data_IF_315964234366
#
_entry.id   IF_315964234366
#
_cell.length_a   1.000
_cell.length_b   1.000
_cell.length_c   1.000
_cell.angle_alpha   90.00
_cell.angle_beta   90.00
_cell.angle_gamma   90.00
#
_symmetry.space_group_name_H-M   'P 1'
#
loop_
_entity.id
_entity.type
_entity.pdbx_description
1 polymer ?
#
# COMPACT_ATOMS: atom_id res chain seq x y z
N UNK A 1 4.68 -13.22 0.74
CA UNK A 1 5.72 -13.39 -0.59
C UNK A 1 4.70 -14.63 -1.31
N UNK A 2 5.10 -15.30 -2.60
CA UNK A 2 4.22 -16.04 -3.59
C UNK A 2 5.10 -17.41 -3.34
N UNK A 3 5.01 -18.26 -3.69
CA UNK A 3 5.53 -19.68 -3.65
C UNK A 3 6.11 -20.26 -5.06
N UNK A 4 4.92 -19.80 -5.63
CA UNK A 4 5.66 -19.73 -7.17
C UNK A 4 5.47 -18.74 -8.42
N UNK A 5 6.32 -18.71 -9.52
CA UNK A 5 5.90 -17.81 -10.31
C UNK A 5 4.97 -18.03 -11.33
N UNK A 6 4.31 -17.20 -12.25
CA UNK A 6 3.07 -17.56 -13.31
C UNK A 6 3.85 -17.75 -14.48
N UNK A 7 3.39 -18.71 -15.61
CA UNK A 7 3.90 -19.00 -16.69
C UNK A 7 4.94 -17.81 -17.65
N UNK A 8 4.78 -16.44 -17.34
CA UNK A 8 5.70 -15.99 -17.52
C UNK A 8 6.90 -15.64 -16.83
N UNK A 9 7.03 -15.82 -15.47
CA UNK A 9 7.93 -15.81 -14.52
C UNK A 9 7.70 -14.80 -13.29
N UNK A 10 6.58 -14.10 -13.41
CA UNK A 10 6.05 -12.90 -12.47
C UNK A 10 5.62 -13.70 -11.03
N UNK A 11 5.47 -12.49 -9.97
CA UNK A 11 5.23 -12.77 -8.59
C UNK A 11 3.22 -12.54 -9.10
N UNK A 12 3.45 -11.01 -10.00
CA UNK A 12 2.19 -10.49 -10.40
C UNK A 12 2.87 -9.71 -11.22
N UNK A 13 2.10 -9.42 -12.39
CA UNK A 13 1.97 -8.12 -13.76
C UNK A 13 1.63 -6.93 -12.95
N UNK A 14 2.30 -5.93 -12.76
CA UNK A 14 2.54 -4.64 -12.57
C UNK A 14 0.83 -4.18 -13.02
N UNK A 15 0.63 -4.16 -14.13
CA UNK A 15 -0.59 -3.93 -14.52
C UNK A 15 -1.97 -4.38 -14.04
N UNK A 16 -1.48 -5.43 -13.41
CA UNK A 16 -2.89 -6.04 -12.06
C UNK A 16 -2.78 -5.59 -10.96
N UNK A 17 -1.33 -4.34 -10.88
CA UNK A 17 -1.55 -3.71 -9.34
C UNK A 17 -2.54 -2.07 -10.08
N UNK A 18 -3.49 -2.40 -10.69
CA UNK A 18 -4.28 -1.00 -11.42
C UNK A 18 -5.12 -0.81 -10.14
N UNK A 19 -5.85 -1.33 -9.56
CA UNK A 19 -6.72 -1.32 -8.28
C UNK A 19 -5.71 -0.49 -7.29
N UNK A 20 -4.68 -1.01 -6.78
CA UNK A 20 -4.03 -0.09 -5.93
C UNK A 20 -3.66 1.42 -6.53
N UNK A 21 -3.36 1.80 -7.69
CA UNK A 21 -3.71 3.18 -8.34
C UNK A 21 -4.57 3.47 -8.56
N UNK A 22 -6.10 3.37 -8.15
CA UNK A 22 -7.59 3.87 -8.72
C UNK A 22 -7.43 4.08 -7.38
N UNK A 23 -7.26 3.50 -6.08
CA UNK A 23 -7.59 3.57 -4.90
C UNK A 23 -6.72 4.68 -4.51
N UNK A 24 -5.57 4.87 -4.68
CA UNK A 24 -4.64 6.16 -4.46
C UNK A 24 -5.31 7.47 -4.73
N UNK A 25 -5.20 7.39 -6.58
CA UNK A 25 -6.26 8.31 -7.53
C UNK A 25 -7.50 8.84 -6.90
N UNK A 26 -8.76 8.12 -6.33
CA UNK A 26 -9.55 8.21 -6.46
C UNK A 26 -9.89 8.84 -4.89
N UNK A 27 -9.57 7.89 -4.27
CA UNK A 27 -9.75 8.49 -2.89
C UNK A 27 -8.86 9.43 -1.87
N UNK A 28 -7.23 9.20 -2.15
CA UNK A 28 -6.68 9.89 -1.28
C UNK A 28 -5.90 11.06 -1.99
N UNK A 29 -5.54 10.50 -3.27
CA UNK A 29 -4.58 12.01 -3.99
C UNK A 29 -5.58 13.36 -4.48
N UNK A 30 -4.98 14.59 -4.08
CA UNK A 30 -5.88 15.32 -4.22
C UNK A 30 -6.97 16.01 -2.81
N UNK A 31 -7.04 14.67 -1.91
CA UNK A 31 -7.45 15.01 -1.16
C UNK A 31 -6.88 15.65 0.45
N UNK A 32 -7.28 16.33 1.26
CA UNK A 32 -7.05 16.23 2.73
C UNK A 32 -7.20 14.78 3.83
N UNK A 33 -6.06 14.60 4.15
CA UNK A 33 -6.46 13.17 4.41
C UNK A 33 -6.94 12.96 5.56
N UNK A 34 -7.42 14.11 6.56
CA UNK A 34 -8.07 13.80 8.40
C UNK A 34 -9.00 14.03 7.70
N UNK A 35 -9.78 14.73 6.63
CA UNK A 35 -10.84 14.22 6.30
C UNK A 35 -11.31 12.99 5.63
N UNK A 36 -10.66 12.30 4.93
CA UNK A 36 -10.72 11.00 4.54
C UNK A 36 -10.59 9.77 5.84
N UNK A 37 -9.66 9.91 6.76
CA UNK A 37 -9.49 8.96 7.83
C UNK A 37 -10.14 9.55 8.97
N UNK A 38 -10.98 10.31 9.25
CA UNK A 38 -11.91 11.12 10.31
C UNK A 38 -10.74 11.91 11.69
N UNK A 39 -9.53 11.77 11.40
CA UNK A 39 -8.39 12.42 12.62
C UNK A 39 -7.62 12.94 11.87
N UNK A 40 -6.91 13.87 13.11
CA UNK A 40 -5.52 14.57 12.41
C UNK A 40 -4.17 13.69 12.57
N UNK A 41 -3.99 12.86 13.06
CA UNK A 41 -2.63 11.91 13.13
C UNK A 41 -2.46 11.15 11.90
N UNK A 42 -2.70 11.69 10.71
CA UNK A 42 -2.23 11.12 9.66
C UNK A 42 -0.60 10.72 9.49
N UNK A 43 -0.08 9.66 9.74
CA UNK A 43 1.70 9.70 9.76
C UNK A 43 1.90 8.93 8.29
N UNK A 44 3.05 8.40 7.79
CA UNK A 44 3.66 7.78 6.95
C UNK A 44 3.88 6.48 7.85
N UNK A 45 3.38 6.52 9.27
CA UNK A 45 3.27 4.97 9.37
C UNK A 45 1.87 4.54 9.93
N UNK A 46 0.88 5.54 9.92
CA UNK A 46 -0.84 4.66 9.80
C UNK A 46 -0.47 4.83 8.52
N UNK A 47 -0.29 5.53 7.51
CA UNK A 47 -0.58 5.24 6.07
C UNK A 47 -0.15 4.19 5.41
N UNK A 48 1.09 3.63 6.11
CA UNK A 48 1.81 2.40 5.60
C UNK A 48 0.82 1.27 6.13
N UNK A 49 0.72 1.03 7.59
CA UNK A 49 -0.58 -0.07 7.36
C UNK A 49 -1.47 -0.01 6.69
N UNK A 50 -2.24 1.15 7.00
CA UNK A 50 -3.82 1.08 6.09
C UNK A 50 -3.67 0.73 4.63
N UNK A 51 -2.64 1.10 4.34
CA UNK A 51 -2.42 0.57 2.88
C UNK A 51 -1.75 -0.82 2.97
N UNK A 52 -1.11 -1.12 3.67
CA UNK A 52 -0.74 -2.96 3.54
C UNK A 52 -2.22 -3.44 3.79
N UNK A 53 -2.78 -3.45 4.87
CA UNK A 53 -3.95 -3.74 5.44
C UNK A 53 -4.88 -3.65 3.98
N UNK A 54 -4.96 -2.70 3.16
CA UNK A 54 -5.95 -2.87 2.01
C UNK A 54 -5.30 -3.58 0.87
N UNK A 55 -3.98 -3.97 0.83
CA UNK A 55 -3.20 -4.37 -0.54
C UNK A 55 -3.24 -6.05 0.01
N UNK A 56 -2.75 -5.96 1.19
CA UNK A 56 -3.15 -7.68 2.08
C UNK A 56 -4.71 -8.42 1.45
N UNK A 57 -5.65 -7.70 2.02
CA UNK A 57 -6.96 -7.91 1.63
C UNK A 57 -7.27 -8.62 0.14
N UNK A 58 -6.19 -8.17 -1.00
CA UNK A 58 -6.19 -8.43 -2.30
C UNK A 58 -5.11 -9.18 -2.76
N UNK A 59 -3.89 -9.08 -2.17
CA UNK A 59 -2.98 -9.57 -3.02
C UNK A 59 -1.72 -10.58 -1.32
N UNK A 60 -2.12 -11.84 -1.37
CA UNK A 60 -1.50 -12.82 -0.11
C UNK A 60 0.24 -12.33 -0.44
N UNK A 61 0.33 -12.16 -1.37
CA UNK A 61 1.83 -11.72 -1.72
C UNK A 61 2.56 -10.82 -1.12
N UNK A 62 1.75 -9.70 -0.48
CA UNK A 62 2.02 -8.38 -0.11
C UNK A 62 2.93 -8.38 0.97
N UNK A 63 3.80 -8.60 1.17
CA UNK A 63 5.09 -8.80 2.49
C UNK A 63 5.19 -7.42 3.40
N UNK A 64 5.59 -6.37 2.55
CA UNK A 64 5.13 -4.84 3.37
C UNK A 64 4.43 -3.71 1.89
N UNK A 65 4.10 -2.85 2.76
CA UNK A 65 4.19 -1.14 2.48
C UNK A 65 5.31 -0.16 3.06
N UNK A 66 5.31 0.73 2.16
CA UNK A 66 6.59 1.83 2.59
C UNK A 66 5.92 3.11 1.90
N UNK A 67 5.85 4.27 3.17
CA UNK A 67 5.23 5.04 2.44
C UNK A 67 6.57 6.41 2.84
N UNK A 68 6.54 7.33 2.09
CA UNK A 68 7.70 7.67 1.47
C UNK A 68 7.02 9.57 1.83
N UNK A 69 6.86 10.47 2.94
CA UNK A 69 6.72 11.87 3.55
C UNK A 69 7.28 12.54 2.37
N UNK A 70 8.60 12.25 2.32
CA UNK A 70 9.69 12.78 1.62
C UNK A 70 10.45 12.06 1.00
N UNK A 71 11.57 12.60 -0.07
CA UNK A 71 12.52 11.41 -0.17
C UNK A 71 13.66 11.04 0.06
N UNK A 72 13.42 11.80 1.96
CA UNK A 72 14.44 11.22 2.72
C UNK A 72 14.20 10.25 3.78
N UNK A 73 13.30 10.30 4.20
CA UNK A 73 11.90 9.69 5.22
C UNK A 73 10.85 8.85 5.02
N UNK A 74 11.32 7.90 5.68
CA UNK A 74 9.50 7.19 4.85
C UNK A 74 9.50 5.78 6.30
N UNK A 75 8.07 5.67 6.73
CA UNK A 75 7.91 4.86 7.06
C UNK A 75 7.45 3.01 6.61
N UNK A 76 7.84 2.07 7.06
CA UNK A 76 7.66 0.80 6.66
C UNK A 76 7.04 0.22 7.54
N UNK A 77 5.56 -0.31 7.04
CA UNK A 77 4.65 -1.55 7.82
C UNK A 77 4.89 -2.75 6.70
N UNK A 78 5.58 -3.63 8.04
CA UNK A 78 5.95 -5.18 7.75
C UNK A 78 5.05 -5.63 8.92
N UNK A 79 4.09 -7.26 8.65
CA UNK A 79 3.36 -7.12 9.87
C UNK A 79 4.40 -8.92 10.13
N UNK A 80 4.56 -8.90 11.67
CA UNK A 80 5.84 -9.95 12.33
C UNK A 80 4.53 -11.37 11.95
N UNK A 81 5.20 -12.27 11.14
CA UNK A 81 4.63 -13.58 10.77
C UNK A 81 4.52 -14.20 11.84
#
# INVERSE_FOLDING_TARGET
SAEELDPYGFVRDYRELGPLKSYIDDELDHRHLNDVFGHDAITAEFLAKTLYEWCAARWGEVSAVMVSETPKTWAEYRPDV
#
